data_IF_830975979007
#
_entry.id   IF_830975979007
#
_cell.length_a   1.000
_cell.length_b   1.000
_cell.length_c   1.000
_cell.angle_alpha   90.00
_cell.angle_beta   90.00
_cell.angle_gamma   90.00
#
_symmetry.space_group_name_H-M   'P 1'
#
loop_
_entity.id
_entity.type
_entity.pdbx_description
1 polymer ?
#
# COMPACT_ATOMS: atom_id res chain seq x y z
N UNK A 1 23.51 -11.05 -14.94
CA UNK A 1 22.59 -11.66 -15.68
C UNK A 1 22.99 -12.92 -16.31
N UNK A 2 22.06 -14.10 -16.36
CA UNK A 2 22.09 -15.42 -16.46
C UNK A 2 24.09 -15.82 -16.43
N UNK A 3 24.98 -15.43 -15.38
CA UNK A 3 26.00 -16.03 -15.25
C UNK A 3 26.80 -14.87 -15.94
N UNK A 4 26.32 -13.97 -16.51
CA UNK A 4 27.19 -12.76 -17.17
C UNK A 4 27.51 -11.66 -16.46
N UNK A 5 28.81 -11.03 -16.93
CA UNK A 5 29.11 -9.77 -16.11
C UNK A 5 29.56 -8.69 -16.18
N UNK A 6 29.15 -7.55 -16.27
CA UNK A 6 28.57 -6.09 -16.88
C UNK A 6 29.52 -5.39 -16.19
N UNK A 7 30.06 -3.94 -16.61
CA UNK A 7 30.91 -2.91 -16.90
C UNK A 7 30.34 -1.95 -17.35
N UNK A 8 30.62 -0.75 -16.64
CA UNK A 8 30.45 0.53 -16.78
C UNK A 8 31.18 1.40 -16.35
N UNK A 9 31.62 3.01 -16.57
CA UNK A 9 32.32 4.20 -15.92
C UNK A 9 31.22 4.23 -14.82
N UNK A 10 29.85 4.38 -14.88
CA UNK A 10 28.85 4.85 -14.05
C UNK A 10 27.83 3.87 -13.87
N UNK A 11 27.51 3.23 -12.97
CA UNK A 11 26.14 2.20 -12.62
C UNK A 11 25.22 3.01 -12.08
N UNK A 12 24.09 3.39 -12.62
CA UNK A 12 23.10 3.89 -11.65
C UNK A 12 21.78 2.55 -11.08
N UNK A 13 21.76 2.13 -9.96
CA UNK A 13 20.55 1.20 -9.39
C UNK A 13 19.52 2.50 -8.77
N UNK A 14 18.36 2.01 -9.62
CA UNK A 14 17.79 2.31 -9.41
C UNK A 14 15.85 1.71 -9.90
N UNK A 15 16.20 0.76 -9.45
CA UNK A 15 14.71 -0.49 -9.67
C UNK A 15 13.74 0.00 -8.64
N UNK A 16 13.54 0.95 -7.97
CA UNK A 16 12.02 1.20 -7.22
C UNK A 16 12.11 0.54 -5.96
N UNK A 17 11.00 0.39 -5.83
CA UNK A 17 10.32 -0.49 -4.50
C UNK A 17 9.12 -1.04 -4.81
N UNK A 18 8.81 -1.68 -3.37
CA UNK A 18 7.40 -2.41 -3.34
C UNK A 18 6.87 -2.67 -2.52
N UNK A 19 5.34 -2.75 -2.03
CA UNK A 19 4.39 -2.99 -1.08
C UNK A 19 5.29 -3.81 -0.03
N UNK A 20 5.22 -3.08 1.27
CA UNK A 20 5.39 -4.08 2.53
C UNK A 20 4.51 -4.79 2.78
N UNK A 21 4.20 -6.08 2.47
CA UNK A 21 3.52 -7.21 3.09
C UNK A 21 3.65 -7.97 4.49
N UNK A 22 2.45 -8.16 5.83
CA UNK A 22 2.55 -8.50 6.82
C UNK A 22 2.66 -10.66 6.44
N UNK A 23 3.05 -11.26 6.85
CA UNK A 23 3.69 -12.31 6.96
C UNK A 23 2.37 -13.45 7.51
N UNK A 24 1.83 -13.89 6.65
CA UNK A 24 1.09 -14.76 7.57
C UNK A 24 1.12 -16.03 8.82
N UNK A 25 2.82 -15.60 9.41
CA UNK A 25 3.14 -15.70 10.65
C UNK A 25 2.52 -15.11 11.53
N UNK A 26 2.92 -13.23 11.42
CA UNK A 26 2.69 -12.78 11.96
C UNK A 26 0.86 -11.96 12.17
N UNK A 27 0.57 -12.50 10.90
CA UNK A 27 -1.23 -12.16 11.18
C UNK A 27 -2.03 -13.21 10.12
N UNK A 28 -2.55 -14.31 10.75
CA UNK A 28 -2.81 -15.37 9.64
C UNK A 28 -3.76 -15.13 9.12
N UNK A 29 -3.87 -14.97 7.87
CA UNK A 29 -4.40 -15.05 6.72
C UNK A 29 -4.25 -13.44 6.14
N UNK A 30 -2.94 -13.26 6.68
CA UNK A 30 -2.93 -11.94 5.52
C UNK A 30 -2.58 -11.74 4.51
N UNK A 31 -2.31 -12.83 3.57
CA UNK A 31 -2.03 -12.97 2.35
C UNK A 31 -3.13 -13.21 1.71
N UNK A 32 -4.35 -13.19 2.42
CA UNK A 32 -5.58 -13.17 1.72
C UNK A 32 -6.25 -11.69 1.28
N UNK A 33 -5.64 -10.47 1.96
CA UNK A 33 -5.41 -9.20 1.39
C UNK A 33 -4.72 -8.80 0.17
N UNK A 34 -4.94 -7.62 -0.08
CA UNK A 34 -4.27 -6.81 -1.51
C UNK A 34 -3.89 -5.70 -1.10
N UNK A 35 -2.78 -5.26 -1.84
CA UNK A 35 -1.74 -4.15 -1.71
C UNK A 35 -1.92 -3.38 -3.08
N UNK A 36 -1.56 -2.07 -2.79
CA UNK A 36 -1.72 -1.06 -3.97
C UNK A 36 -1.63 -1.52 -5.17
N UNK A 37 -0.92 -2.29 -5.45
CA UNK A 37 -0.83 -3.24 -6.58
C UNK A 37 -2.32 -4.01 -6.99
N UNK A 38 -2.91 -4.90 -6.44
CA UNK A 38 -3.96 -5.94 -6.50
C UNK A 38 -4.99 -4.36 -6.27
N UNK A 39 -4.82 -3.73 -5.99
CA UNK A 39 -6.19 -2.15 -5.63
C UNK A 39 -6.45 -2.29 -7.18
N UNK A 40 -5.38 -1.42 -8.18
CA UNK A 40 -5.02 -1.40 -9.46
C UNK A 40 -5.21 -2.47 -10.81
N UNK A 41 -6.02 -3.86 -10.09
CA UNK A 41 -6.09 -4.70 -10.69
C UNK A 41 -7.75 -5.32 -10.28
N UNK A 42 -8.50 -4.60 -9.11
CA UNK A 42 -9.63 -4.70 -9.02
C UNK A 42 -10.65 -4.26 -10.18
N UNK A 43 -11.37 -5.45 -10.82
CA UNK A 43 -12.28 -5.20 -12.13
C UNK A 43 -13.68 -4.58 -11.82
N UNK A 44 -13.98 -4.55 -10.37
CA UNK A 44 -15.31 -4.38 -9.53
C UNK A 44 -15.09 -3.30 -8.48
N UNK A 45 -16.10 -2.62 -8.34
CA UNK A 45 -16.08 -1.91 -6.97
C UNK A 45 -16.30 -2.74 -5.85
N UNK A 46 -16.10 -2.97 -4.62
CA UNK A 46 -16.02 -3.92 -3.62
C UNK A 46 -16.89 -3.20 -2.71
N UNK A 47 -18.20 -3.89 -2.55
CA UNK A 47 -19.18 -3.29 -1.67
C UNK A 47 -18.91 -2.84 -0.33
N UNK A 48 -17.68 -3.57 0.27
CA UNK A 48 -16.90 -3.13 1.29
C UNK A 48 -15.52 -3.32 1.60
N UNK A 49 -14.57 -2.41 2.45
CA UNK A 49 -13.60 -2.56 2.34
C UNK A 49 -12.70 -2.00 3.90
N UNK A 50 -11.76 -2.89 3.81
CA UNK A 50 -10.77 -2.35 5.20
C UNK A 50 -9.30 -2.54 4.34
N UNK A 51 -8.84 -0.73 4.86
CA UNK A 51 -7.67 -0.32 4.84
C UNK A 51 -7.15 -0.20 5.64
N UNK A 52 -5.53 -0.66 5.92
CA UNK A 52 -4.37 -1.04 7.17
C UNK A 52 -3.54 -0.36 6.77
N UNK A 53 -3.82 1.07 7.69
CA UNK A 53 -2.19 2.14 7.28
C UNK A 53 -2.80 3.13 7.71
N UNK A 54 -1.43 4.25 7.98
CA UNK A 54 -1.78 6.04 8.28
C UNK A 54 -1.33 6.65 7.29
N UNK A 55 -0.80 6.29 6.48
CA UNK A 55 0.28 6.97 5.48
C UNK A 55 -0.53 7.68 4.50
N UNK A 56 0.26 8.15 2.99
CA UNK A 56 -1.12 9.14 1.96
C UNK A 56 -1.69 7.75 1.33
N UNK A 57 -0.84 6.76 0.75
CA UNK A 57 -1.47 5.64 -0.29
C UNK A 57 -2.63 5.13 0.88
N UNK A 58 -2.56 4.54 2.10
CA UNK A 58 -3.74 3.69 2.42
C UNK A 58 -4.80 5.04 2.58
N UNK A 59 -4.98 6.73 2.93
CA UNK A 59 -5.45 7.51 2.86
C UNK A 59 -6.32 7.90 1.94
N UNK A 60 -5.42 7.97 0.52
CA UNK A 60 -5.89 8.29 -0.92
C UNK A 60 -6.61 7.15 -1.32
N UNK A 61 -6.64 5.78 -0.69
CA UNK A 61 -7.50 4.30 -1.72
C UNK A 61 -8.78 4.29 -0.21
N UNK A 62 -8.33 4.80 0.51
CA UNK A 62 -9.37 5.03 1.22
C UNK A 62 -10.64 6.16 0.93
N UNK A 63 -10.01 7.06 0.67
CA UNK A 63 -10.79 8.51 0.50
C UNK A 63 -11.19 8.42 -1.42
N UNK A 64 -10.76 7.50 -1.91
CA UNK A 64 -11.23 6.49 -3.27
C UNK A 64 -12.34 5.75 -3.46
N UNK A 65 -12.07 4.62 -2.66
CA UNK A 65 -13.18 3.50 -2.48
C UNK A 65 -14.65 4.00 -1.97
N UNK A 66 -14.31 5.11 -0.71
CA UNK A 66 -15.12 5.59 -0.03
C UNK A 66 -16.19 6.69 -0.90
N UNK A 67 -15.59 7.47 -1.76
CA UNK A 67 -16.32 8.69 -2.70
C UNK A 67 -17.13 7.65 -3.92
N UNK A 68 -16.72 6.22 -4.48
CA UNK A 68 -17.22 5.92 -5.45
C UNK A 68 -18.40 4.64 -4.83
N UNK A 69 -18.55 4.78 -3.49
CA UNK A 69 -19.58 4.07 -2.89
C UNK A 69 -19.24 2.99 -2.36
N UNK A 70 -18.26 2.48 -2.07
CA UNK A 70 -17.64 1.68 -0.68
C UNK A 70 -17.37 1.85 0.30
N UNK A 71 -18.11 0.95 1.31
CA UNK A 71 -18.19 1.09 2.76
C UNK A 71 -16.82 0.74 3.31
N UNK A 72 -16.54 1.78 3.69
CA UNK A 72 -15.14 2.00 3.30
C UNK A 72 -14.56 2.25 5.08
N UNK A 73 -13.24 1.32 5.92
CA UNK A 73 -12.96 1.21 7.13
C UNK A 73 -11.37 1.41 6.93
N UNK A 74 -10.92 2.97 7.66
CA UNK A 74 -9.91 3.02 7.60
C UNK A 74 -9.09 2.20 9.26
N UNK A 75 -8.19 1.86 9.14
CA UNK A 75 -7.63 1.10 10.58
C UNK A 75 -6.20 1.58 10.45
N UNK A 76 -6.00 2.55 11.41
CA UNK A 76 -4.68 3.46 11.63
C UNK A 76 -4.04 3.00 13.61
N UNK A 77 -2.92 2.49 13.53
CA UNK A 77 -2.27 1.91 15.04
C UNK A 77 -2.28 3.42 16.09
N UNK A 78 -3.18 4.37 15.63
CA UNK A 78 -2.51 6.23 16.55
C UNK A 78 -3.52 6.75 16.15
N UNK A 79 -3.73 7.63 16.77
CA UNK A 79 -4.94 8.91 17.04
C UNK A 79 -5.15 9.40 15.68
N UNK A 80 -4.29 9.67 14.89
CA UNK A 80 -4.21 10.19 13.63
C UNK A 80 -3.20 9.45 12.30
N UNK A 81 -3.83 9.75 11.27
CA UNK A 81 -3.26 9.61 10.07
C UNK A 81 -2.57 11.03 9.57
N UNK A 82 -1.40 10.30 8.75
CA UNK A 82 -0.20 11.38 7.87
C UNK A 82 0.35 12.02 9.43
N UNK A 83 1.17 10.78 9.94
CA UNK A 83 1.59 11.85 11.37
C UNK A 83 2.89 12.81 11.38
N UNK A 84 3.37 12.33 10.23
CA UNK A 84 5.18 12.84 9.47
C UNK A 84 4.45 13.96 8.74
N UNK A 85 3.17 14.68 8.72
CA UNK A 85 2.66 16.05 8.33
C UNK A 85 2.52 17.06 9.44
N UNK A 86 2.24 18.40 9.23
CA UNK A 86 2.29 19.32 9.84
C UNK A 86 0.89 19.46 10.70
N UNK A 87 1.08 19.30 12.05
CA UNK A 87 -0.57 19.17 12.90
C UNK A 87 -1.07 20.39 12.51
N UNK A 88 -2.55 20.07 12.41
CA UNK A 88 -3.51 21.19 12.03
C UNK A 88 -3.28 22.23 13.38
N UNK A 89 -3.26 23.16 13.34
CA UNK A 89 -3.23 24.32 14.34
C UNK A 89 -4.32 24.67 15.63
#
# INVERSE_FOLDING_TARGET
>A
VDGKKYTAPHILIATGGQPTVVSDAEVPGASLGITSDGFFELETLPKRTVIVGAGYIAVEMAGILSTLGSKTSLVIRQTGVLKNFDSPH
#
